data_IF_313341372687
#
_entry.id   IF_313341372687
#
_cell.length_a   1.000
_cell.length_b   1.000
_cell.length_c   1.000
_cell.angle_alpha   90.00
_cell.angle_beta   90.00
_cell.angle_gamma   90.00
#
_symmetry.space_group_name_H-M   'P 1'
#
loop_
_entity.id
_entity.type
_entity.pdbx_description
1 polymer ?
#
# COMPACT_ATOMS: atom_id res chain seq x y z
N UNK A 1 12.45 2.80 -2.52
CA UNK A 1 12.77 1.55 -1.48
C UNK A 1 11.12 1.76 -0.87
N UNK A 2 10.45 0.67 -0.31
CA UNK A 2 9.31 0.36 0.25
C UNK A 2 8.90 -1.07 1.03
N UNK A 3 8.19 -0.43 2.49
CA UNK A 3 7.68 -1.09 3.13
C UNK A 3 6.11 -2.17 2.27
N UNK A 4 6.01 -3.27 2.87
CA UNK A 4 4.52 -4.12 2.26
C UNK A 4 4.61 -4.82 3.06
N UNK A 5 3.45 -4.80 3.95
CA UNK A 5 2.92 -5.54 4.51
C UNK A 5 1.38 -5.99 4.79
N UNK A 6 0.82 -6.81 5.48
CA UNK A 6 -0.61 -6.97 5.87
C UNK A 6 -1.33 -5.59 6.83
N UNK A 7 -0.25 -4.44 7.56
CA UNK A 7 -0.27 -3.88 8.51
C UNK A 7 -0.28 -2.29 7.75
N UNK A 8 -0.12 -2.25 7.32
CA UNK A 8 1.24 -1.25 6.42
C UNK A 8 0.80 -0.64 5.18
N UNK A 9 0.47 -1.99 4.34
CA UNK A 9 -0.03 -2.22 3.19
C UNK A 9 1.10 -1.80 2.05
N UNK A 10 1.33 -0.19 1.78
CA UNK A 10 2.51 0.32 1.11
C UNK A 10 3.15 1.85 1.67
N UNK A 11 4.40 1.49 2.30
CA UNK A 11 4.71 2.67 2.68
C UNK A 11 6.44 3.07 2.25
N UNK A 12 6.13 4.31 1.66
CA UNK A 12 7.87 4.31 1.16
C UNK A 12 8.35 4.70 2.44
N UNK A 13 9.93 4.00 2.02
CA UNK A 13 10.90 4.16 2.81
C UNK A 13 11.96 5.62 1.77
N UNK A 14 12.21 6.55 2.77
CA UNK A 14 12.58 7.62 2.27
C UNK A 14 13.95 7.87 2.79
N UNK A 15 14.98 7.37 3.99
CA UNK A 15 15.95 7.24 4.58
C UNK A 15 16.48 5.83 5.02
N UNK A 16 17.25 6.15 4.95
CA UNK A 16 18.26 4.57 5.48
C UNK A 16 19.87 5.10 5.93
N UNK A 17 20.38 4.28 7.32
CA UNK A 17 21.00 4.07 7.93
C UNK A 17 21.72 5.70 8.08
N UNK A 18 20.84 7.10 7.92
CA UNK A 18 20.09 8.40 8.09
C UNK A 18 21.00 9.07 7.26
N UNK A 19 21.58 7.84 5.73
CA UNK A 19 21.57 8.84 4.37
C UNK A 19 20.30 9.03 3.72
N UNK A 20 19.54 9.69 2.96
CA UNK A 20 18.52 10.26 1.98
C UNK A 20 18.65 9.03 0.94
N UNK A 21 17.16 7.97 0.63
CA UNK A 21 17.42 7.97 -0.54
C UNK A 21 16.38 8.65 -1.62
N UNK A 22 17.63 9.08 -2.77
CA UNK A 22 17.02 9.87 -4.00
C UNK A 22 17.00 11.21 -3.07
N UNK A 23 15.58 11.82 -3.62
CA UNK A 23 16.09 12.95 -3.09
C UNK A 23 15.24 13.23 -1.50
N UNK A 24 15.07 12.07 -0.80
CA UNK A 24 14.33 12.02 0.45
C UNK A 24 12.76 12.33 0.57
N UNK A 25 12.22 11.67 -0.57
CA UNK A 25 11.03 12.06 -0.98
C UNK A 25 10.15 10.77 -1.44
N UNK A 26 9.05 10.29 -0.83
CA UNK A 26 8.11 9.34 -1.26
C UNK A 26 7.97 9.67 -3.24
N UNK A 27 8.73 8.58 -3.94
CA UNK A 27 8.94 8.04 -4.91
C UNK A 27 7.46 8.57 -5.65
N UNK A 28 7.13 8.68 -6.91
CA UNK A 28 5.64 7.95 -7.74
C UNK A 28 5.26 6.85 -7.59
N UNK A 29 5.91 5.73 -7.61
CA UNK A 29 5.60 4.68 -7.56
C UNK A 29 5.01 4.18 -6.50
N UNK A 30 5.28 4.56 -5.52
CA UNK A 30 4.87 4.08 -4.26
C UNK A 30 2.99 4.34 -3.80
N UNK A 31 3.45 5.50 -4.16
CA UNK A 31 1.67 6.28 -4.31
C UNK A 31 0.79 5.83 -5.28
N UNK A 32 1.62 5.10 -6.71
CA UNK A 32 0.36 4.71 -7.52
C UNK A 32 0.05 3.26 -7.31
N UNK A 33 1.32 2.63 -6.22
CA UNK A 33 1.29 1.15 -5.74
C UNK A 33 -0.39 1.00 -4.91
N UNK A 34 -0.23 2.57 -3.70
CA UNK A 34 -1.11 2.04 -2.57
C UNK A 34 -2.44 2.09 -2.99
N UNK A 35 -2.29 3.20 -4.25
CA UNK A 35 -3.55 3.18 -5.32
C UNK A 35 -4.48 2.06 -5.92
N UNK A 36 -3.29 1.29 -6.93
CA UNK A 36 -3.55 0.06 -6.86
C UNK A 36 -4.23 -0.80 -5.97
N UNK A 37 -3.49 -1.20 -4.75
CA UNK A 37 -3.80 -2.16 -3.85
C UNK A 37 -5.17 -1.64 -3.36
N UNK A 38 -5.62 -0.28 -2.99
CA UNK A 38 -6.93 0.04 -2.99
C UNK A 38 -8.05 -0.13 -3.65
N UNK A 39 -7.24 -0.02 -5.09
CA UNK A 39 -8.57 -0.90 -5.66
C UNK A 39 -8.91 -2.14 -5.71
N UNK A 40 -7.90 -2.62 -5.85
CA UNK A 40 -8.07 -4.00 -5.55
C UNK A 40 -8.52 -4.74 -4.96
N UNK A 41 -8.10 -4.59 -3.67
CA UNK A 41 -9.23 -4.78 -2.40
C UNK A 41 -11.12 -4.40 -2.23
N UNK A 42 -10.96 -3.80 -3.42
CA UNK A 42 -12.53 -3.62 -3.19
C UNK A 42 -13.08 -4.42 -4.52
N UNK A 43 -12.22 -4.84 -5.73
CA UNK A 43 -12.88 -4.96 -7.05
C UNK A 43 -12.39 -6.41 -7.03
N UNK A 44 -11.45 -7.20 -6.62
CA UNK A 44 -10.75 -8.41 -6.91
C UNK A 44 -12.17 -9.34 -6.17
N UNK A 45 -12.84 -9.76 -6.73
CA UNK A 45 -13.76 -10.27 -6.54
C UNK A 45 -13.59 -11.73 -6.54
N UNK A 46 -12.79 -12.16 -7.24
CA UNK A 46 -12.32 -13.58 -7.53
C UNK A 46 -11.31 -14.06 -6.29
N UNK A 47 -10.62 -13.09 -5.67
CA UNK A 47 -9.62 -13.37 -4.23
C UNK A 47 -10.00 -13.16 -3.48
N UNK A 48 -11.39 -12.55 -2.78
CA UNK A 48 -12.11 -11.53 -1.83
C UNK A 48 -13.44 -12.52 -1.84
N UNK A 49 -13.00 -12.63 -0.17
CA UNK A 49 -14.09 -13.43 0.13
C UNK A 49 -15.29 -12.43 1.16
N UNK A 50 -16.46 -12.44 0.71
CA UNK A 50 -17.93 -11.27 1.45
C UNK A 50 -17.88 -11.54 2.99
N UNK A 51 -17.75 -11.37 3.42
CA UNK A 51 -18.33 -11.08 5.24
C UNK A 51 -19.45 -11.03 5.45
N UNK A 52 -20.41 -11.59 5.85
CA UNK A 52 -21.98 -11.40 5.58
C UNK A 52 -22.49 -10.64 7.12
N UNK A 53 -21.52 -9.17 7.19
CA UNK A 53 -22.39 -8.43 8.00
C UNK A 53 -23.89 -8.16 8.08
N UNK A 54 -24.01 -8.11 9.72
CA UNK A 54 -26.05 -7.43 9.29
C UNK A 54 -26.32 -6.29 8.90
N UNK A 55 -27.00 -5.76 7.92
CA UNK A 55 -27.01 -4.41 7.71
C UNK A 55 -27.71 -3.93 9.04
N UNK A 56 -27.21 -2.71 9.08
CA UNK A 56 -27.28 -1.47 10.16
C UNK A 56 -28.75 -1.28 10.45
#
# INVERSE_FOLDING_TARGET
>A
MMLIGSSIKVAPVVSWDDHPIGDGKPGPIAGKLLDLWHEDVRTAADQLVRVPYPEG
#
